data_IF_178400506455
#
_entry.id   IF_178400506455
#
_cell.length_a   1.000
_cell.length_b   1.000
_cell.length_c   1.000
_cell.angle_alpha   90.00
_cell.angle_beta   90.00
_cell.angle_gamma   90.00
#
_symmetry.space_group_name_H-M   'P 1'
#
loop_
_entity.id
_entity.type
_entity.pdbx_description
1 polymer ?
#
# COMPACT_ATOMS: atom_id res chain seq x y z
N UNK A 1 -4.89 -0.34 11.23
CA UNK A 1 -5.53 0.81 11.39
C UNK A 1 -6.90 1.37 10.61
N UNK A 2 -6.82 0.69 9.34
CA UNK A 2 -7.86 0.60 8.81
C UNK A 2 -9.01 -0.31 9.03
N UNK A 3 -8.79 -1.47 9.56
CA UNK A 3 -8.94 -2.77 10.27
C UNK A 3 -10.17 -2.23 11.92
N UNK A 4 -9.36 -0.64 12.25
CA UNK A 4 -9.97 -0.52 13.05
C UNK A 4 -11.77 0.39 13.13
N UNK A 5 -11.41 1.12 11.75
CA UNK A 5 -12.23 1.80 11.30
C UNK A 5 -13.54 1.09 10.29
N UNK A 6 -13.33 -0.36 10.21
CA UNK A 6 -14.32 -1.13 10.23
C UNK A 6 -14.90 -1.93 11.15
N UNK A 7 -14.86 -1.47 12.43
CA UNK A 7 -15.52 -1.80 13.79
C UNK A 7 -16.20 -0.66 14.09
N UNK A 8 -16.18 0.70 13.77
CA UNK A 8 -17.37 1.73 13.30
C UNK A 8 -18.76 1.02 13.79
N UNK A 9 -19.47 1.10 14.69
CA UNK A 9 -21.07 1.42 14.25
C UNK A 9 -21.64 2.54 13.34
N UNK A 10 -23.03 1.98 12.79
CA UNK A 10 -23.72 2.97 11.87
C UNK A 10 -23.12 3.56 10.42
N UNK A 11 -22.10 2.25 10.32
CA UNK A 11 -21.71 2.31 8.79
C UNK A 11 -22.46 1.55 7.87
N UNK A 12 -22.57 2.38 6.55
CA UNK A 12 -23.46 1.65 5.50
C UNK A 12 -22.80 0.58 4.90
N UNK A 13 -23.68 -0.12 4.33
CA UNK A 13 -22.85 -1.31 3.47
C UNK A 13 -21.78 -1.26 2.68
N UNK A 14 -22.21 -0.08 2.07
CA UNK A 14 -20.71 0.80 1.21
C UNK A 14 -19.74 0.93 1.83
N UNK A 15 -19.75 1.83 2.92
CA UNK A 15 -18.75 2.20 3.69
C UNK A 15 -17.97 0.59 4.07
N UNK A 16 -18.89 -0.24 4.53
CA UNK A 16 -17.88 -1.88 4.91
C UNK A 16 -17.13 -2.50 3.98
N UNK A 17 -17.45 -2.11 2.84
CA UNK A 17 -17.42 -3.00 1.55
C UNK A 17 -16.03 -2.25 1.83
N UNK A 18 -16.01 -1.04 0.88
CA UNK A 18 -14.80 -0.25 0.52
C UNK A 18 -13.94 0.03 1.79
N UNK A 19 -13.90 -0.13 3.33
CA UNK A 19 -12.85 -0.38 4.26
C UNK A 19 -12.54 -1.70 4.00
N UNK A 20 -13.35 -2.94 3.65
CA UNK A 20 -12.61 -3.85 3.43
C UNK A 20 -12.20 -4.47 2.18
N UNK A 21 -12.09 -3.63 0.95
CA UNK A 21 -11.43 -3.60 -0.28
C UNK A 21 -10.20 -2.58 0.08
N UNK A 22 -10.35 -1.79 0.67
CA UNK A 22 -9.29 -0.87 1.38
C UNK A 22 -8.14 -2.05 2.14
N UNK A 23 -8.45 -2.89 3.11
CA UNK A 23 -7.76 -3.55 4.20
C UNK A 23 -7.36 -4.37 3.16
N UNK A 24 -7.63 -5.17 1.94
CA UNK A 24 -7.45 -6.09 1.20
C UNK A 24 -6.07 -5.77 0.21
N UNK A 25 -6.03 -4.62 -0.55
CA UNK A 25 -5.06 -3.79 -0.78
C UNK A 25 -3.84 -4.02 0.09
N UNK A 26 -3.87 -2.64 1.60
CA UNK A 26 -3.36 -3.13 2.73
C UNK A 26 -2.52 -4.26 2.76
N UNK A 27 -3.27 -5.52 2.95
CA UNK A 27 -2.23 -6.66 2.92
C UNK A 27 -1.49 -7.02 1.54
N UNK A 28 -2.03 -6.89 0.49
CA UNK A 28 -1.44 -6.47 -0.96
C UNK A 28 -0.23 -6.22 -0.45
N UNK A 29 -0.37 -4.27 -0.46
CA UNK A 29 1.15 -4.09 0.07
C UNK A 29 2.41 -4.02 0.99
N UNK A 30 1.48 -4.92 1.77
CA UNK A 30 2.49 -5.87 3.47
C UNK A 30 3.21 -6.78 2.52
N UNK A 31 2.36 -7.54 1.18
CA UNK A 31 3.33 -8.97 0.93
C UNK A 31 4.22 -8.29 0.07
N UNK A 32 3.41 -7.57 -0.82
CA UNK A 32 4.49 -7.25 -1.88
C UNK A 32 5.92 -6.33 -1.28
N UNK A 33 5.75 -5.51 -0.21
CA UNK A 33 6.75 -5.15 0.78
C UNK A 33 7.74 -5.96 1.30
N UNK A 34 7.40 -7.00 2.01
CA UNK A 34 7.78 -8.32 2.21
C UNK A 34 8.79 -8.98 1.38
N UNK A 35 8.03 -9.16 -0.03
CA UNK A 35 8.71 -10.08 -1.24
C UNK A 35 9.76 -9.03 -1.75
N UNK A 36 9.75 -7.65 -1.88
CA UNK A 36 10.51 -7.01 -1.90
C UNK A 36 12.09 -6.77 -0.88
N UNK A 37 11.90 -7.19 0.55
CA UNK A 37 12.58 -7.81 1.44
C UNK A 37 13.44 -8.51 1.53
N UNK A 38 12.43 -9.92 0.79
CA UNK A 38 13.56 -11.29 0.44
C UNK A 38 14.24 -10.72 -0.74
N UNK A 39 13.98 -10.16 -1.70
CA UNK A 39 14.75 -9.67 -2.91
C UNK A 39 16.05 -8.93 -2.28
N UNK A 40 15.86 -8.16 -1.56
CA UNK A 40 17.10 -7.22 -0.89
C UNK A 40 18.04 -7.92 -0.20
N UNK A 41 17.64 -9.19 0.82
CA UNK A 41 18.73 -9.77 1.33
C UNK A 41 19.22 -10.49 0.47
N UNK A 42 19.06 -10.79 -0.80
CA UNK A 42 19.55 -11.68 -1.80
C UNK A 42 20.94 -10.90 -2.69
N UNK A 43 21.15 -9.87 -2.47
CA UNK A 43 21.77 -8.77 -3.09
C UNK A 43 23.00 -9.49 -3.51
N UNK A 44 23.33 -10.31 -4.07
CA UNK A 44 24.75 -10.62 -4.21
C UNK A 44 25.34 -11.62 -5.37
N UNK A 45 26.51 -11.26 -5.92
CA UNK A 45 26.45 -11.98 -7.07
C UNK A 45 26.11 -11.40 -8.83
N UNK A 46 26.19 -12.51 -9.35
CA UNK A 46 26.21 -11.83 -10.92
C UNK A 46 24.40 -11.31 -11.26
N UNK A 47 23.49 -11.33 -10.36
CA UNK A 47 21.97 -11.68 -10.65
C UNK A 47 21.37 -10.08 -9.75
N UNK A 48 22.45 -9.69 -9.12
CA UNK A 48 21.58 -7.66 -8.14
C UNK A 48 21.12 -6.88 -9.29
N UNK A 49 21.25 -7.07 -10.63
CA UNK A 49 20.59 -6.29 -11.35
C UNK A 49 19.26 -6.62 -11.78
N UNK A 50 18.82 -7.97 -11.78
CA UNK A 50 17.51 -8.67 -11.86
C UNK A 50 16.85 -8.73 -10.29
N UNK A 51 17.54 -8.51 -9.66
CA UNK A 51 17.16 -8.52 -7.94
C UNK A 51 16.45 -7.53 -7.98
N UNK A 52 17.57 -6.54 -8.01
CA UNK A 52 17.04 -4.98 -7.95
C UNK A 52 15.80 -4.31 -8.61
N UNK A 53 15.65 -5.41 -9.79
CA UNK A 53 14.38 -4.60 -10.74
C UNK A 53 13.36 -5.50 -10.42
N UNK A 54 13.37 -7.03 -9.32
CA UNK A 54 12.47 -7.50 -8.52
C UNK A 54 11.85 -6.60 -7.64
N UNK A 55 13.03 -6.11 -6.97
CA UNK A 55 12.75 -4.86 -5.67
C UNK A 55 11.72 -3.81 -6.27
N UNK A 56 12.55 -3.31 -7.19
CA UNK A 56 11.20 -2.10 -7.50
C UNK A 56 9.73 -2.29 -8.02
N UNK A 57 9.74 -3.62 -8.39
CA UNK A 57 8.58 -3.73 -9.41
C UNK A 57 7.36 -4.32 -8.20
N UNK A 58 8.10 -4.92 -6.52
CA UNK A 58 7.02 -5.37 -5.70
C UNK A 58 6.79 -3.34 -4.46
N UNK A 59 7.94 -3.04 -4.63
CA UNK A 59 7.53 -1.57 -3.75
C UNK A 59 6.82 -0.53 -4.69
N UNK A 60 6.88 -0.76 -6.36
CA UNK A 60 5.58 0.19 -7.31
C UNK A 60 4.38 -0.73 -7.39
N UNK A 61 4.22 -2.16 -7.12
CA UNK A 61 3.03 -2.48 -6.90
C UNK A 61 2.42 -2.19 -5.15
N UNK A 62 3.17 -2.52 -4.63
CA UNK A 62 2.60 -1.70 -2.59
C UNK A 62 2.16 0.23 -3.02
N UNK A 63 3.18 0.39 -3.83
CA UNK A 63 2.18 2.26 -4.20
C UNK A 63 0.86 1.70 -4.61
N UNK A 64 0.47 0.84 -5.58
CA UNK A 64 -0.30 0.70 -6.57
C UNK A 64 -1.42 0.29 -5.51
N UNK A 65 -1.27 -0.46 -5.19
CA UNK A 65 -2.60 -1.43 -3.83
C UNK A 65 -2.96 0.05 -2.65
N UNK A 66 -2.06 0.93 -2.42
CA UNK A 66 -2.33 1.73 -1.30
C UNK A 66 -2.94 2.72 -2.34
N UNK A 67 -2.68 3.33 -3.51
CA UNK A 67 -3.68 4.32 -4.37
C UNK A 67 -4.86 3.64 -4.53
N UNK A 68 -5.13 2.73 -4.87
CA UNK A 68 -6.08 1.98 -4.96
C UNK A 68 -7.11 2.03 -3.96
N UNK A 69 -6.74 1.99 -2.57
CA UNK A 69 -7.60 2.20 -1.71
C UNK A 69 -8.39 3.32 -1.43
N UNK A 70 -7.64 4.61 -1.51
CA UNK A 70 -8.18 6.00 -1.71
C UNK A 70 -8.23 6.61 -2.78
N UNK A 71 -8.40 5.63 -4.04
CA UNK A 71 -9.32 5.96 -4.87
C UNK A 71 -10.92 5.35 -4.82
N UNK A 72 -10.79 4.13 -4.05
CA UNK A 72 -11.97 3.32 -3.52
C UNK A 72 -13.04 4.25 -3.11
N UNK A 73 -12.40 5.03 -1.75
CA UNK A 73 -12.86 5.93 -1.24
C UNK A 73 -13.33 7.32 -1.96
N UNK A 74 -12.92 7.28 -2.67
CA UNK A 74 -13.46 8.76 -3.86
C UNK A 74 -14.28 7.84 -4.51
N UNK A 75 -14.63 7.29 -5.37
CA UNK A 75 -15.44 6.77 -6.46
C UNK A 75 -16.89 5.77 -5.60
N UNK A 76 -16.86 5.17 -4.63
CA UNK A 76 -18.12 4.71 -4.08
C UNK A 76 -19.19 5.57 -3.24
N UNK A 77 -18.85 6.92 -2.91
CA UNK A 77 -19.58 7.95 -2.47
C UNK A 77 -20.04 7.46 -0.58
N UNK A 78 -18.24 7.09 -0.36
CA UNK A 78 -18.53 7.29 0.77
C UNK A 78 -18.14 8.62 1.55
N UNK A 79 -19.69 8.66 2.60
CA UNK A 79 -19.84 10.41 2.96
C UNK A 79 -19.80 10.37 4.41
N UNK A 80 -19.30 9.16 5.33
CA UNK A 80 -18.73 9.20 6.38
C UNK A 80 -17.29 10.05 6.55
N UNK A 81 -17.09 11.51 6.92
CA UNK A 81 -16.14 11.81 6.77
C UNK A 81 -15.02 11.92 7.92
N UNK A 82 -15.54 11.10 8.76
CA UNK A 82 -14.40 10.36 9.75
C UNK A 82 -13.82 9.19 9.25
N UNK A 83 -14.62 8.17 8.51
CA UNK A 83 -13.98 7.19 8.11
C UNK A 83 -13.26 7.38 6.69
N UNK A 84 -13.31 8.60 5.98
CA UNK A 84 -12.46 9.14 4.76
C UNK A 84 -11.40 9.46 5.05
N UNK A 85 -11.71 10.59 6.05
CA UNK A 85 -10.23 11.03 7.13
C UNK A 85 -9.07 10.18 7.38
N UNK A 86 -9.48 9.28 8.57
CA UNK A 86 -8.81 8.35 9.20
C UNK A 86 -8.35 7.28 7.92
N UNK A 87 -9.01 6.68 6.83
CA UNK A 87 -8.21 5.75 6.09
C UNK A 87 -7.22 6.96 4.84
N UNK A 88 -7.36 7.96 4.63
CA UNK A 88 -6.93 8.61 3.71
C UNK A 88 -5.36 8.91 4.15
N UNK A 89 -5.30 9.64 5.18
CA UNK A 89 -4.48 10.05 6.16
C UNK A 89 -3.51 8.87 6.71
N UNK A 90 -4.26 7.19 6.82
CA UNK A 90 -3.62 7.01 7.08
C UNK A 90 -2.38 5.75 5.87
N UNK A 91 -3.53 5.75 4.32
CA UNK A 91 -2.67 5.23 3.91
C UNK A 91 -1.44 6.32 2.81
N UNK A 92 -2.52 7.74 2.70
CA UNK A 92 -1.37 8.37 2.54
C UNK A 92 0.21 9.43 3.16
N UNK A 93 0.14 8.06 4.60
CA UNK A 93 1.41 8.64 5.03
C UNK A 93 2.44 7.08 4.86
N UNK A 94 1.69 6.02 4.39
CA UNK A 94 2.28 4.59 4.08
C UNK A 94 2.67 4.59 2.26
N UNK A 95 1.63 5.26 1.84
CA UNK A 95 2.48 6.31 0.19
C UNK A 95 3.67 6.83 0.40
N UNK A 96 3.97 7.60 1.23
CA UNK A 96 5.10 8.51 1.03
C UNK A 96 6.43 7.81 1.72
N UNK A 97 5.83 6.58 2.52
CA UNK A 97 6.71 5.74 3.13
C UNK A 97 7.67 4.61 1.90
N UNK A 98 6.54 3.86 1.05
CA UNK A 98 6.42 3.32 -0.16
C UNK A 98 7.35 3.82 -0.93
N UNK A 99 7.11 5.09 -1.63
CA UNK A 99 7.07 6.55 -2.21
C UNK A 99 9.13 6.57 -1.96
N UNK A 100 9.11 6.75 -0.67
CA UNK A 100 10.70 7.34 -0.38
C UNK A 100 11.55 5.99 -0.27
N UNK A 101 10.88 4.44 -0.09
CA UNK A 101 11.70 3.24 -0.22
C UNK A 101 11.91 3.47 -2.16
N UNK A 102 11.13 3.57 -2.88
CA UNK A 102 11.28 3.48 -3.91
C UNK A 102 12.17 4.29 -4.67
N UNK A 103 12.30 5.58 -4.53
CA UNK A 103 12.87 6.46 -4.55
C UNK A 103 14.38 6.32 -4.70
N UNK A 104 14.58 5.80 -2.92
CA UNK A 104 15.81 5.31 -2.75
C UNK A 104 16.64 3.83 -3.54
N UNK A 105 15.73 3.39 -3.98
CA UNK A 105 15.81 1.98 -4.82
C UNK A 105 16.25 2.19 -6.38
N UNK A 106 15.43 3.39 -6.45
CA UNK A 106 15.75 4.04 -7.88
C UNK A 106 16.80 4.75 -7.75
N UNK A 107 18.14 5.24 -6.67
CA UNK A 107 19.08 5.47 -6.30
C UNK A 107 20.34 4.52 -6.64
N UNK A 108 19.87 3.25 -6.37
CA UNK A 108 21.13 2.35 -6.29
C UNK A 108 21.91 2.30 -7.52
N UNK A 109 23.47 2.50 -7.29
CA UNK A 109 24.29 1.75 -8.18
C UNK A 109 24.68 0.49 -8.12
N UNK A 110 24.43 -0.63 -8.89
CA UNK A 110 25.08 -2.52 -8.75
C UNK A 110 25.59 -2.57 -9.93
#
# INVERSE_FOLDING_TARGET
MVSKVSKLAGLSSIEVAVIKDCIDNVKGSISELQDSLNEMGQLSGSDVAFRVASVKTWVSAALTDETTCTDGLSAKNVNNAMVKNTISEYILNLAQLTSNALALINGLKY
#
